data_IF_735687945681
#
_entry.id   IF_735687945681
#
_cell.length_a   1.000
_cell.length_b   1.000
_cell.length_c   1.000
_cell.angle_alpha   90.00
_cell.angle_beta   90.00
_cell.angle_gamma   90.00
#
_symmetry.space_group_name_H-M   'P 1'
#
loop_
_entity.id
_entity.type
_entity.pdbx_description
1 polymer ?
#
# COMPACT_ATOMS: atom_id res chain seq x y z
N UNK A 1 53.71 22.27 51.43
CA UNK A 1 53.42 21.62 50.78
C UNK A 1 52.13 21.88 50.31
N UNK A 2 51.42 21.81 48.80
CA UNK A 2 50.00 22.06 48.82
C UNK A 2 49.42 20.54 48.41
N UNK A 3 48.24 20.99 49.17
CA UNK A 3 46.99 19.58 49.03
C UNK A 3 47.00 18.94 48.05
N UNK A 4 48.15 18.05 47.62
CA UNK A 4 47.90 17.60 46.65
C UNK A 4 46.34 16.00 46.37
N UNK A 5 45.92 16.21 47.48
CA UNK A 5 44.94 15.47 47.00
C UNK A 5 43.15 15.81 46.79
N UNK A 6 43.47 17.23 47.28
CA UNK A 6 42.11 18.15 46.42
C UNK A 6 41.74 18.36 44.97
N UNK A 7 43.38 18.06 44.13
CA UNK A 7 43.76 17.99 42.69
C UNK A 7 42.82 16.93 42.59
N UNK A 8 43.21 16.01 43.25
CA UNK A 8 42.99 14.36 41.73
C UNK A 8 41.63 14.11 42.25
N UNK A 9 40.74 14.71 43.33
CA UNK A 9 39.02 14.69 43.34
C UNK A 9 38.03 15.47 42.54
N UNK A 10 39.02 16.47 42.60
CA UNK A 10 38.20 17.19 41.32
C UNK A 10 38.35 16.64 40.13
N UNK A 11 39.58 16.37 39.81
CA UNK A 11 39.88 15.61 38.39
C UNK A 11 39.06 14.40 38.12
N UNK A 12 38.83 13.50 39.02
CA UNK A 12 37.94 12.36 39.43
C UNK A 12 36.42 12.77 38.98
N UNK A 13 36.17 14.05 39.43
CA UNK A 13 34.37 14.58 39.52
C UNK A 13 34.28 15.35 38.12
N UNK A 14 35.39 15.78 37.40
CA UNK A 14 35.16 16.24 36.03
C UNK A 14 34.99 14.73 35.21
N UNK A 15 36.23 14.02 35.29
CA UNK A 15 36.04 12.79 34.25
C UNK A 15 34.40 11.92 34.53
N UNK A 16 34.36 11.80 35.69
CA UNK A 16 32.82 11.45 35.77
C UNK A 16 31.73 11.68 35.39
N UNK A 17 31.71 13.16 35.91
CA UNK A 17 30.76 14.00 34.79
C UNK A 17 31.03 13.89 33.43
N UNK A 18 31.99 13.89 32.69
CA UNK A 18 32.23 13.74 31.48
C UNK A 18 31.46 12.38 30.68
N UNK A 19 32.41 11.46 31.69
CA UNK A 19 31.65 10.38 30.89
C UNK A 19 30.20 10.08 31.48
N UNK A 20 29.45 10.70 32.67
CA UNK A 20 27.91 10.31 32.48
C UNK A 20 27.32 11.29 31.06
N UNK A 21 27.89 12.28 30.50
CA UNK A 21 27.25 13.04 29.56
C UNK A 21 27.37 12.41 28.54
N UNK A 22 28.44 11.66 28.07
CA UNK A 22 28.76 10.93 26.96
C UNK A 22 27.81 9.98 27.05
N UNK A 23 27.75 8.90 28.23
CA UNK A 23 26.76 8.08 28.07
C UNK A 23 25.48 8.37 28.00
N UNK A 24 24.85 9.49 28.12
CA UNK A 24 23.32 9.99 27.87
C UNK A 24 23.55 10.25 26.82
N UNK A 25 24.34 11.06 25.93
CA UNK A 25 24.00 11.40 24.35
C UNK A 25 23.62 9.90 23.48
N UNK A 26 25.11 9.22 23.94
CA UNK A 26 25.11 7.57 23.10
C UNK A 26 23.83 7.03 23.41
N UNK A 27 23.38 7.37 24.40
CA UNK A 27 22.29 6.27 25.11
C UNK A 27 21.17 7.28 23.92
N UNK A 28 20.44 8.61 24.24
CA UNK A 28 19.55 9.35 23.27
C UNK A 28 19.72 8.93 21.57
N UNK A 29 21.09 8.85 21.31
CA UNK A 29 21.27 8.60 19.53
C UNK A 29 20.86 7.07 19.50
N UNK A 30 21.23 6.26 20.54
CA UNK A 30 20.68 4.97 20.50
C UNK A 30 19.09 4.52 19.97
N UNK A 31 18.62 5.21 21.27
CA UNK A 31 16.85 4.92 20.95
C UNK A 31 16.17 6.13 19.54
N UNK A 32 17.17 7.37 19.35
CA UNK A 32 16.19 7.98 17.79
C UNK A 32 16.74 6.84 17.07
N UNK A 33 18.14 5.93 16.64
CA UNK A 33 18.24 5.32 15.96
C UNK A 33 17.48 4.02 15.75
N UNK A 34 17.17 3.13 16.61
CA UNK A 34 15.92 2.01 16.97
C UNK A 34 14.48 3.16 15.94
N UNK A 35 14.27 3.94 16.33
CA UNK A 35 12.69 4.38 16.18
C UNK A 35 12.86 5.32 14.89
N UNK A 36 14.11 5.60 14.33
CA UNK A 36 14.21 6.00 12.50
C UNK A 36 14.14 4.61 12.11
N UNK A 37 14.84 3.63 12.07
CA UNK A 37 14.93 1.87 11.79
C UNK A 37 13.90 1.54 11.61
N UNK A 38 12.77 1.50 12.56
CA UNK A 38 11.05 0.94 13.14
C UNK A 38 10.33 1.98 11.57
N UNK A 39 10.53 3.14 11.18
CA UNK A 39 9.96 4.32 10.48
C UNK A 39 10.29 3.48 9.01
N UNK A 40 11.64 3.81 8.79
CA UNK A 40 12.06 3.92 7.58
C UNK A 40 11.64 2.18 7.43
N UNK A 41 11.57 1.01 8.26
CA UNK A 41 11.07 -0.43 7.77
C UNK A 41 9.51 -0.30 7.63
N UNK A 42 8.81 0.50 8.40
CA UNK A 42 7.56 0.79 8.05
C UNK A 42 6.95 1.21 6.70
N UNK A 43 7.84 2.52 6.27
CA UNK A 43 8.03 3.04 4.91
C UNK A 43 8.17 2.07 3.72
N UNK A 44 9.35 1.19 4.07
CA UNK A 44 9.56 0.28 2.31
C UNK A 44 8.65 -0.75 2.50
N UNK A 45 8.08 -0.79 3.64
CA UNK A 45 6.93 -2.35 3.44
C UNK A 45 5.93 -1.49 2.76
N UNK A 46 5.08 -0.45 3.16
CA UNK A 46 4.62 0.50 2.66
C UNK A 46 4.72 0.59 0.35
N UNK A 47 5.69 1.04 0.31
CA UNK A 47 5.88 0.82 -0.89
C UNK A 47 6.28 -0.78 -1.90
N UNK A 48 6.65 -1.36 -0.97
CA UNK A 48 6.41 -2.84 -0.91
C UNK A 48 5.17 -3.40 -1.51
N UNK A 49 3.95 -3.34 -0.72
CA UNK A 49 3.15 -3.59 -0.35
C UNK A 49 2.36 -3.24 -1.94
N UNK A 50 2.84 -1.77 -1.67
CA UNK A 50 2.13 -0.72 -3.33
C UNK A 50 2.42 -1.30 -4.77
N UNK A 51 3.85 -1.89 -4.57
CA UNK A 51 4.02 -2.81 -6.31
C UNK A 51 3.26 -4.07 -6.12
N UNK A 52 3.85 -4.63 -5.20
CA UNK A 52 2.47 -6.32 -5.16
C UNK A 52 1.23 -6.09 -5.57
N UNK A 53 0.27 -4.56 -5.07
CA UNK A 53 -1.15 -4.54 -5.57
C UNK A 53 -0.80 -3.83 -6.75
N UNK A 54 -0.04 -3.01 -7.24
CA UNK A 54 -0.04 -2.53 -8.99
C UNK A 54 -0.14 -3.49 -9.69
N UNK A 55 1.39 -4.51 -9.71
CA UNK A 55 1.13 -5.78 -10.23
C UNK A 55 0.30 -6.96 -10.65
N UNK A 56 -0.53 -7.26 -9.60
CA UNK A 56 -1.61 -7.76 -9.75
C UNK A 56 -3.06 -7.16 -9.95
N UNK A 57 -3.34 -6.00 -9.48
CA UNK A 57 -4.17 -5.01 -10.50
C UNK A 57 -3.85 -4.85 -11.68
N UNK A 58 -2.50 -4.57 -12.25
CA UNK A 58 -2.41 -4.73 -14.14
C UNK A 58 -2.71 -6.34 -14.17
N UNK A 59 -2.06 -7.39 -13.74
CA UNK A 59 -2.85 -8.67 -14.16
C UNK A 59 -3.90 -9.25 -14.29
N UNK A 60 -4.70 -8.29 -13.70
CA UNK A 60 -6.24 -8.64 -13.64
C UNK A 60 -6.87 -7.38 -14.81
N UNK A 61 -6.66 -6.38 -14.86
CA UNK A 61 -7.24 -5.65 -15.31
C UNK A 61 -7.39 -5.44 -16.37
N UNK A 62 -5.58 -5.73 -17.22
CA UNK A 62 -4.90 -5.69 -18.22
C UNK A 62 -5.75 -6.16 -19.20
N UNK A 63 -5.72 -7.68 -18.09
CA UNK A 63 -6.50 -8.61 -19.15
C UNK A 63 -7.78 -9.23 -19.74
N UNK A 64 -8.91 -7.96 -18.91
CA UNK A 64 -10.26 -7.77 -18.72
C UNK A 64 -10.59 -7.20 -20.01
N UNK A 65 -11.89 -7.10 -20.28
CA UNK A 65 -12.46 -6.33 -21.40
C UNK A 65 -12.66 -5.37 -20.88
N UNK A 66 -12.92 -4.69 -20.11
CA UNK A 66 -13.35 -3.74 -19.37
C UNK A 66 -14.11 -3.62 -17.78
N UNK A 67 -14.52 -2.31 -17.19
CA UNK A 67 -14.76 -2.22 -15.98
C UNK A 67 -16.48 -2.24 -16.01
N UNK A 68 -16.91 -3.06 -15.19
CA UNK A 68 -18.64 -2.86 -15.37
C UNK A 68 -19.23 -2.05 -14.20
N UNK A 69 -18.70 -1.58 -13.05
CA UNK A 69 -19.07 -0.84 -11.80
C UNK A 69 -19.10 0.58 -12.22
N UNK A 70 -17.96 1.38 -12.62
CA UNK A 70 -17.72 2.56 -12.53
C UNK A 70 -18.18 3.33 -13.83
N UNK A 71 -18.95 3.71 -13.50
CA UNK A 71 -19.92 4.29 -14.44
C UNK A 71 -18.82 5.85 -15.16
N UNK A 72 -18.58 5.77 -16.48
CA UNK A 72 -17.77 6.60 -17.50
C UNK A 72 -18.05 7.94 -17.23
N UNK A 73 -17.45 9.06 -17.70
CA UNK A 73 -17.64 10.68 -17.92
C UNK A 73 -17.40 11.72 -16.96
N UNK A 74 -16.63 11.45 -15.99
CA UNK A 74 -16.11 12.83 -14.80
C UNK A 74 -14.85 12.70 -14.51
N UNK A 75 -13.83 13.47 -15.20
CA UNK A 75 -12.45 14.31 -15.60
C UNK A 75 -11.82 13.99 -13.60
N UNK A 76 -12.33 13.31 -12.73
CA UNK A 76 -11.86 13.60 -11.35
C UNK A 76 -12.44 11.82 -10.98
N UNK A 77 -11.12 11.57 -9.89
CA UNK A 77 -10.77 10.35 -9.03
C UNK A 77 -12.14 10.12 -8.31
N UNK A 78 -12.48 8.99 -7.99
CA UNK A 78 -13.61 8.87 -7.69
C UNK A 78 -13.36 7.78 -6.62
N UNK A 79 -13.89 8.28 -5.25
CA UNK A 79 -13.44 7.00 -4.22
C UNK A 79 -14.29 5.68 -4.50
N UNK A 80 -13.93 4.49 -4.06
CA UNK A 80 -14.23 3.40 -4.66
C UNK A 80 -14.20 2.33 -3.94
N UNK A 81 -15.19 1.64 -3.53
CA UNK A 81 -14.23 0.38 -2.41
C UNK A 81 -14.25 -0.92 -3.07
N UNK A 82 -14.62 -0.90 -4.60
CA UNK A 82 -14.71 -2.24 -5.45
C UNK A 82 -14.32 -1.81 -6.94
N UNK A 83 -13.62 -2.22 -7.61
CA UNK A 83 -13.91 -2.61 -9.16
C UNK A 83 -13.97 -3.61 -9.81
N UNK A 84 -15.05 -3.71 -10.31
CA UNK A 84 -15.72 -4.93 -10.72
C UNK A 84 -15.16 -5.22 -12.51
N UNK A 85 -14.09 -6.05 -12.96
CA UNK A 85 -13.81 -6.47 -14.70
C UNK A 85 -14.36 -7.28 -14.91
N UNK A 86 -14.83 -7.71 -16.29
CA UNK A 86 -15.09 -7.98 -17.54
C UNK A 86 -14.57 -9.03 -17.82
N UNK A 87 -14.57 -10.55 -18.27
CA UNK A 87 -14.02 -11.32 -19.05
C UNK A 87 -15.00 -12.16 -19.84
N UNK A 88 -14.49 -12.20 -20.95
CA UNK A 88 -15.70 -13.11 -22.03
C UNK A 88 -15.56 -14.49 -21.52
N UNK A 89 -16.79 -15.33 -21.88
CA UNK A 89 -16.71 -16.60 -21.73
C UNK A 89 -16.37 -17.05 -23.10
N UNK A 90 -15.16 -16.96 -23.75
CA UNK A 90 -14.71 -17.33 -24.82
C UNK A 90 -15.00 -19.10 -25.10
N UNK A 91 -15.82 -19.51 -25.00
CA UNK A 91 -16.01 -20.81 -25.58
C UNK A 91 -16.78 -21.99 -24.49
N UNK A 92 -17.97 -22.64 -25.20
CA UNK A 92 -18.68 -23.91 -24.34
C UNK A 92 -18.21 -24.92 -23.58
N UNK A 93 -16.72 -24.93 -23.78
CA UNK A 93 -15.85 -25.78 -23.27
C UNK A 93 -15.51 -25.69 -21.88
N UNK A 94 -15.99 -26.15 -20.89
CA UNK A 94 -15.35 -26.41 -19.72
C UNK A 94 -14.84 -25.65 -18.53
N UNK A 95 -14.22 -24.23 -18.71
CA UNK A 95 -13.39 -23.16 -17.63
C UNK A 95 -13.90 -21.31 -18.58
N UNK A 96 -15.42 -21.75 -17.58
CA UNK A 96 -15.76 -20.33 -18.10
C UNK A 96 -14.71 -19.20 -16.98
N UNK A 97 -14.17 -18.57 -17.67
CA UNK A 97 -13.52 -17.54 -16.71
C UNK A 97 -14.19 -16.24 -16.33
N UNK A 98 -14.46 -16.73 -14.72
CA UNK A 98 -15.37 -16.09 -14.37
C UNK A 98 -14.80 -14.19 -14.52
N UNK A 99 -16.16 -13.73 -14.16
CA UNK A 99 -15.82 -11.93 -14.10
C UNK A 99 -14.86 -12.18 -12.48
N UNK A 100 -14.31 -11.06 -12.23
CA UNK A 100 -13.37 -10.71 -11.31
C UNK A 100 -13.70 -9.51 -10.93
N UNK A 101 -13.90 -9.09 -8.99
CA UNK A 101 -14.40 -7.73 -8.06
C UNK A 101 -12.51 -7.76 -7.71
N UNK A 102 -12.09 -6.75 -7.37
CA UNK A 102 -10.91 -5.89 -6.33
C UNK A 102 -11.61 -5.53 -5.41
N UNK A 103 -11.65 -5.55 -4.53
CA UNK A 103 -12.36 -4.94 -3.23
C UNK A 103 -11.91 -5.03 -2.18
N UNK A 104 -11.87 -3.35 -1.86
CA UNK A 104 -11.46 -2.92 -0.48
C UNK A 104 -12.30 -3.31 0.89
N UNK A 105 -11.80 -3.67 1.58
CA UNK A 105 -12.17 -4.21 2.84
C UNK A 105 -11.38 -2.94 3.73
N UNK A 106 -12.70 -1.93 4.26
CA UNK A 106 -12.26 -0.90 4.69
C UNK A 106 -12.19 -1.10 6.50
N UNK A 107 -12.66 -2.17 7.12
CA UNK A 107 -12.69 -2.37 7.93
C UNK A 107 -11.25 -3.11 8.36
N UNK A 108 -10.70 -3.92 7.54
CA UNK A 108 -9.38 -4.74 7.76
C UNK A 108 -8.47 -3.65 6.95
N UNK A 109 -8.43 -2.71 6.51
CA UNK A 109 -7.50 -2.08 5.17
C UNK A 109 -6.56 -2.93 4.01
N UNK A 110 -7.31 -4.18 3.95
CA UNK A 110 -7.06 -5.10 2.40
C UNK A 110 -7.89 -5.29 1.54
N UNK A 111 -6.93 -5.54 0.57
CA UNK A 111 -7.56 -5.71 -0.67
C UNK A 111 -7.54 -6.90 -1.52
N UNK A 112 -8.70 -7.49 -1.71
CA UNK A 112 -8.99 -8.78 -1.88
C UNK A 112 -9.57 -8.97 -3.73
N UNK A 113 -9.21 -10.25 -3.90
CA UNK A 113 -9.82 -10.12 -5.32
C UNK A 113 -10.62 -11.50 -5.45
N UNK A 114 -11.72 -11.25 -5.79
CA UNK A 114 -13.35 -12.52 -5.48
C UNK A 114 -13.54 -12.74 -7.47
N UNK A 115 -14.02 -13.81 -7.68
CA UNK A 115 -14.80 -14.16 -8.40
C UNK A 115 -16.45 -13.87 -8.63
N UNK A 116 -16.30 -13.19 -9.87
CA UNK A 116 -18.01 -12.97 -9.64
C UNK A 116 -18.96 -14.20 -10.72
N UNK A 117 -20.16 -14.23 -9.74
CA UNK A 117 -21.18 -15.16 -10.52
C UNK A 117 -22.59 -13.98 -10.54
N UNK A 118 -22.41 -13.55 -11.85
CA UNK A 118 -23.51 -12.24 -12.46
C UNK A 118 -22.94 -10.93 -11.54
N UNK A 119 -23.60 -10.55 -11.13
CA UNK A 119 -23.25 -9.74 -10.32
C UNK A 119 -22.46 -9.36 -8.93
N UNK A 120 -22.96 -10.92 -8.27
CA UNK A 120 -22.57 -11.09 -7.07
C UNK A 120 -21.09 -11.88 -6.79
N UNK A 121 -20.75 -11.42 -5.65
CA UNK A 121 -19.22 -11.50 -5.24
C UNK A 121 -19.49 -13.02 -4.87
N UNK A 122 -18.54 -14.01 -5.47
CA UNK A 122 -18.18 -15.61 -4.77
C UNK A 122 -17.57 -15.16 -3.61
N UNK A 123 -17.63 -16.14 -2.30
CA UNK A 123 -16.88 -16.42 -1.75
C UNK A 123 -15.65 -17.25 -1.75
N UNK A 124 -14.54 -17.17 -1.49
CA UNK A 124 -13.17 -17.97 -2.02
C UNK A 124 -11.87 -16.90 -2.64
N UNK A 125 -11.83 -15.77 -2.38
CA UNK A 125 -11.29 -14.85 -2.85
C UNK A 125 -9.59 -14.54 -2.25
N UNK A 126 -9.44 -14.35 -2.83
CA UNK A 126 -7.56 -13.96 -2.01
C UNK A 126 -6.74 -12.56 -2.22
N UNK A 127 -6.37 -12.60 -1.03
CA UNK A 127 -5.65 -11.50 -0.81
C UNK A 127 -4.44 -10.60 -1.64
N UNK A 128 -5.04 -10.10 -2.18
CA UNK A 128 -3.97 -8.75 -2.77
C UNK A 128 -3.04 -7.50 -2.18
N UNK A 129 -3.35 -6.92 -1.04
CA UNK A 129 -2.78 -6.31 -0.78
C UNK A 129 -3.33 -5.49 0.49
N UNK A 130 -2.12 -5.47 1.58
CA UNK A 130 -2.51 -5.15 2.69
C UNK A 130 -1.83 -3.46 3.29
N UNK A 131 -2.69 -2.99 4.57
CA UNK A 131 -2.63 -1.70 5.07
C UNK A 131 -3.02 -0.25 3.78
N UNK A 132 -4.18 -0.71 2.92
CA UNK A 132 -4.72 -0.33 1.92
C UNK A 132 -5.98 0.59 2.83
N UNK A 133 -6.21 2.34 3.05
CA UNK A 133 -7.17 2.92 3.73
C UNK A 133 -7.78 3.41 2.80
N UNK A 134 -7.47 3.91 1.45
CA UNK A 134 -8.36 4.66 0.61
C UNK A 134 -8.10 4.01 -1.05
N UNK A 135 -9.10 3.97 -1.95
CA UNK A 135 -8.63 3.62 -3.02
C UNK A 135 -9.49 4.62 -4.15
N UNK A 136 -8.90 5.06 -5.23
CA UNK A 136 -9.58 5.85 -5.68
C UNK A 136 -9.40 5.60 -7.32
N UNK A 137 -10.43 5.77 -8.02
CA UNK A 137 -10.53 4.74 -9.48
C UNK A 137 -11.18 5.96 -10.58
N UNK A 138 -10.53 6.36 -11.76
CA UNK A 138 -10.96 6.92 -12.81
C UNK A 138 -10.54 6.57 -13.99
N UNK A 139 -11.37 5.99 -15.09
CA UNK A 139 -11.07 5.96 -16.19
C UNK A 139 -11.47 6.84 -16.88
N UNK A 140 -10.93 6.66 -18.20
CA UNK A 140 -10.08 7.55 -19.40
C UNK A 140 -10.30 6.97 -20.57
N UNK A 141 -10.06 7.47 -21.43
CA UNK A 141 -10.74 6.95 -23.10
C UNK A 141 -11.63 5.81 -23.20
N UNK A 142 -12.71 6.66 -23.05
CA UNK A 142 -14.03 5.41 -23.35
C UNK A 142 -13.81 4.03 -22.07
N UNK A 143 -12.88 4.06 -20.98
CA UNK A 143 -12.63 2.59 -20.71
C UNK A 143 -11.19 1.87 -21.23
N UNK A 144 -10.78 2.26 -21.79
CA UNK A 144 -9.23 1.75 -22.21
C UNK A 144 -8.44 2.12 -21.43
N UNK A 145 -8.43 3.28 -19.79
CA UNK A 145 -7.64 3.08 -19.42
C UNK A 145 -7.89 3.29 -17.84
N UNK A 146 -7.51 2.63 -17.02
CA UNK A 146 -7.99 2.71 -15.75
C UNK A 146 -6.63 3.24 -15.15
N UNK A 147 -6.83 4.58 -14.28
CA UNK A 147 -6.18 5.24 -13.14
C UNK A 147 -6.50 4.95 -11.94
N UNK A 148 -5.58 4.75 -11.36
CA UNK A 148 -5.57 3.87 -9.87
C UNK A 148 -5.15 4.90 -8.69
N UNK A 149 -5.63 5.41 -7.65
CA UNK A 149 -4.85 6.14 -6.55
C UNK A 149 -5.50 5.24 -5.47
N UNK A 150 -4.03 4.99 -4.61
CA UNK A 150 -4.06 4.29 -3.63
C UNK A 150 -3.63 5.07 -2.18
N UNK A 151 -4.25 5.02 -1.04
CA UNK A 151 -3.79 5.48 -0.08
C UNK A 151 -3.39 4.27 0.93
N UNK A 152 -1.89 4.21 1.64
CA UNK A 152 -1.52 3.37 2.64
C UNK A 152 -0.93 3.84 3.93
N UNK A 153 -1.24 3.58 5.06
CA UNK A 153 -0.91 3.43 5.93
C UNK A 153 -0.60 2.53 6.95
N UNK A 154 0.79 2.31 7.56
CA UNK A 154 1.22 1.46 8.55
C UNK A 154 1.42 2.66 9.77
N UNK A 155 1.04 2.17 10.88
CA UNK A 155 1.13 3.16 12.39
C UNK A 155 1.11 4.87 11.91
N UNK A 156 2.44 4.93 12.21
CA UNK A 156 2.36 6.84 11.44
C UNK A 156 2.81 6.94 10.08
N UNK A 157 3.17 5.86 9.62
CA UNK A 157 4.03 6.00 8.21
C UNK A 157 2.43 6.46 7.06
N UNK A 158 2.52 7.05 5.98
CA UNK A 158 1.77 7.35 5.21
C UNK A 158 2.42 7.01 3.44
N UNK A 159 1.49 6.49 2.55
CA UNK A 159 2.26 6.50 1.94
C UNK A 159 0.93 6.32 0.08
N UNK A 160 1.05 7.08 -0.80
CA UNK A 160 0.33 7.37 -1.59
C UNK A 160 0.79 7.04 -3.34
N UNK A 161 0.45 6.47 -3.98
CA UNK A 161 0.95 5.76 -5.03
C UNK A 161 -0.54 6.05 -6.13
N UNK A 162 -0.10 6.35 -7.28
CA UNK A 162 -0.91 6.41 -8.69
C UNK A 162 -0.06 5.88 -9.96
N UNK A 163 -1.04 4.81 -10.67
CA UNK A 163 -0.72 4.38 -11.42
C UNK A 163 -1.95 4.08 -12.41
N UNK A 164 -1.54 4.09 -13.88
CA UNK A 164 -2.07 3.91 -15.11
C UNK A 164 -2.42 2.72 -15.78
N UNK A 165 -3.21 1.54 -15.59
CA UNK A 165 -3.80 0.46 -16.26
C UNK A 165 -4.30 0.74 -17.67
N UNK A 166 -4.07 0.04 -18.82
CA UNK A 166 -4.03 -0.05 -20.02
C UNK A 166 -4.88 -1.82 -20.06
N UNK A 167 -6.51 -1.56 -20.57
CA UNK A 167 -7.00 -2.86 -20.80
C UNK A 167 -6.52 -3.28 -22.04
N UNK A 168 -5.84 -4.20 -22.46
CA UNK A 168 -5.56 -4.94 -23.49
C UNK A 168 -6.94 -5.72 -24.48
N UNK A 169 -7.69 -6.21 -24.01
CA UNK A 169 -8.63 -6.73 -24.84
C UNK A 169 -9.91 -6.14 -25.17
N UNK A 170 -9.95 -4.37 -24.60
CA UNK A 170 -11.30 -3.60 -24.66
C UNK A 170 -11.93 -3.94 -25.83
N UNK A 171 -13.05 -4.17 -24.96
CA UNK A 171 -14.37 -4.07 -25.99
C UNK A 171 -15.70 -3.41 -25.34
N UNK A 172 -16.18 -2.59 -26.91
CA UNK A 172 -17.04 -1.83 -26.21
C UNK A 172 -18.76 -2.30 -26.35
N UNK A 173 -18.43 -3.82 -26.67
CA UNK A 173 -19.84 -4.06 -26.93
C UNK A 173 -20.46 -4.70 -25.69
N UNK A 174 -21.79 -3.89 -25.22
CA UNK A 174 -22.67 -4.58 -24.20
C UNK A 174 -23.31 -5.64 -24.92
#
# INVERSE_FOLDING_TARGET
MKHKYGYLLLESVVSLSSMVIIILVLYSIFLSTINLKLKVEDKIELQQQSLEIIKSMEGIISNSMGIMNVSNYEETFKKTTSIKCRYVDENNNEESISNKEIILNERRNKLFVNSLNGESSQAGGYEIGDYVDEMYVLITNNGQYVNIKLKLSKRSQKYETDFKIKVWNFSESI
#
